data_IF_111803830161
#
_entry.id   IF_111803830161
#
_cell.length_a   1.000
_cell.length_b   1.000
_cell.length_c   1.000
_cell.angle_alpha   90.00
_cell.angle_beta   90.00
_cell.angle_gamma   90.00
#
_symmetry.space_group_name_H-M   'P 1'
#
loop_
_entity.id
_entity.type
_entity.pdbx_description
1 polymer ?
#
# COMPACT_ATOMS: atom_id res chain seq x y z
N UNK A 1 -30.48 6.39 2.39
CA UNK A 1 -29.75 6.34 1.27
C UNK A 1 -28.63 5.69 0.94
N UNK A 2 -28.65 4.84 -0.28
CA UNK A 2 -27.53 3.81 -0.79
C UNK A 2 -26.49 4.31 -1.46
N UNK A 3 -25.21 4.33 -0.95
CA UNK A 3 -23.99 4.75 -1.86
C UNK A 3 -23.85 3.68 -3.06
N UNK A 4 -23.72 3.32 -4.11
CA UNK A 4 -23.27 2.91 -4.74
C UNK A 4 -21.77 2.96 -5.33
N UNK A 5 -20.83 2.51 -4.94
CA UNK A 5 -19.36 2.05 -5.15
C UNK A 5 -19.46 1.93 -6.26
N UNK A 6 -18.37 2.07 -7.40
CA UNK A 6 -18.04 1.58 -8.46
C UNK A 6 -16.60 0.81 -8.22
N UNK A 7 -16.49 -0.53 -8.13
CA UNK A 7 -15.97 -1.74 -8.18
C UNK A 7 -14.57 -1.41 -9.01
N UNK A 8 -14.67 -1.06 -10.23
CA UNK A 8 -13.67 -0.59 -11.72
C UNK A 8 -12.85 0.69 -11.19
N UNK A 9 -13.41 1.32 -10.64
CA UNK A 9 -12.93 2.97 -9.79
C UNK A 9 -11.93 2.27 -9.17
N UNK A 10 -12.45 1.59 -7.74
CA UNK A 10 -11.87 0.70 -6.93
C UNK A 10 -10.88 0.28 -6.86
N UNK A 11 -10.70 -0.64 -7.78
CA UNK A 11 -9.46 -1.78 -8.33
C UNK A 11 -8.26 -0.71 -9.11
N UNK A 12 -8.81 -0.11 -9.74
CA UNK A 12 -7.66 1.68 -10.46
C UNK A 12 -7.28 2.13 -9.15
N UNK A 13 -8.13 2.87 -8.55
CA UNK A 13 -6.96 3.33 -7.11
C UNK A 13 -6.46 2.83 -6.66
N UNK A 14 -6.75 0.89 -5.69
CA UNK A 14 -5.51 0.55 -5.54
C UNK A 14 -4.34 0.29 -6.13
N UNK A 15 -4.65 -0.16 -7.49
CA UNK A 15 -3.44 -0.46 -8.38
C UNK A 15 -2.70 1.08 -8.50
N UNK A 16 -3.22 2.29 -8.48
CA UNK A 16 -2.30 3.37 -8.37
C UNK A 16 -1.95 3.48 -7.60
N UNK A 17 -2.26 3.22 -6.08
CA UNK A 17 -1.87 3.20 -4.68
C UNK A 17 -0.72 2.14 -4.43
N UNK A 18 -0.94 1.37 -4.84
CA UNK A 18 0.08 0.19 -4.86
C UNK A 18 1.69 0.58 -5.63
N UNK A 19 0.96 0.95 -6.79
CA UNK A 19 2.61 1.47 -7.53
C UNK A 19 3.12 2.40 -7.17
N UNK A 20 2.46 3.30 -5.94
CA UNK A 20 3.04 4.46 -5.40
C UNK A 20 3.90 4.04 -4.33
N UNK A 21 3.58 2.68 -3.85
CA UNK A 21 4.28 2.25 -2.32
C UNK A 21 4.89 1.43 -2.99
N UNK A 22 5.56 0.75 -4.03
CA UNK A 22 6.34 -0.39 -4.79
C UNK A 22 7.11 0.93 -5.37
N UNK A 23 7.16 1.95 -5.81
CA UNK A 23 8.01 3.41 -6.12
C UNK A 23 8.85 3.36 -4.77
N UNK A 24 8.35 3.60 -3.58
CA UNK A 24 9.00 4.05 -2.68
C UNK A 24 9.88 2.97 -2.06
N UNK A 25 9.28 1.73 -2.25
CA UNK A 25 10.13 0.89 -1.99
C UNK A 25 11.61 0.53 -2.77
N UNK A 26 11.89 1.23 -4.02
CA UNK A 26 12.48 1.25 -5.06
C UNK A 26 13.96 2.46 -4.75
N UNK A 27 13.34 3.27 -3.76
CA UNK A 27 14.33 4.27 -3.33
C UNK A 27 15.38 3.82 -2.48
N UNK A 28 16.69 3.86 -3.19
CA UNK A 28 18.27 4.01 -2.52
C UNK A 28 18.50 4.94 -1.74
N UNK A 29 17.38 5.47 -0.45
CA UNK A 29 17.53 6.09 0.53
C UNK A 29 19.30 6.72 1.31
N UNK A 30 19.89 5.06 1.30
CA UNK A 30 21.36 4.84 1.76
C UNK A 30 22.19 5.06 1.05
N UNK A 31 22.22 5.03 -0.30
CA UNK A 31 23.75 6.07 -0.99
C UNK A 31 24.03 7.05 -0.67
N UNK A 32 22.82 8.28 -0.30
CA UNK A 32 23.12 9.77 -0.33
C UNK A 32 24.10 9.71 1.61
N UNK A 33 23.38 8.85 2.34
CA UNK A 33 24.04 9.07 3.39
C UNK A 33 25.96 8.49 3.35
N UNK A 34 25.48 7.26 2.47
CA UNK A 34 26.68 6.39 2.44
C UNK A 34 28.19 7.40 1.42
N UNK A 35 27.77 8.10 0.77
CA UNK A 35 28.16 8.82 -0.17
C UNK A 35 29.48 10.49 0.53
N UNK A 36 28.57 10.84 2.20
CA UNK A 36 28.34 11.89 2.85
C UNK A 36 29.16 11.70 4.67
N UNK A 37 28.72 10.18 4.41
CA UNK A 37 29.00 10.02 6.19
C UNK A 37 30.74 10.60 6.64
N UNK A 38 31.56 10.60 5.53
CA UNK A 38 32.44 11.33 5.63
C UNK A 38 33.21 12.29 5.04
N UNK A 39 32.09 13.11 4.83
CA UNK A 39 32.41 14.33 4.56
C UNK A 39 32.88 15.97 5.30
N UNK A 40 32.42 15.57 6.71
CA UNK A 40 32.77 16.38 7.97
C UNK A 40 33.63 15.25 9.03
N UNK A 41 34.49 15.30 9.03
CA UNK A 41 35.22 14.07 10.03
C UNK A 41 35.33 15.48 11.41
N UNK A 42 34.98 14.76 12.38
CA UNK A 42 34.95 15.22 13.75
C UNK A 42 33.80 16.43 14.26
N UNK A 43 33.30 16.47 13.24
CA UNK A 43 32.21 17.38 13.79
C UNK A 43 30.60 16.50 14.08
N UNK A 44 30.51 15.31 14.31
CA UNK A 44 29.38 14.28 14.30
C UNK A 44 28.69 14.40 13.15
N UNK A 45 29.01 14.96 12.16
CA UNK A 45 27.60 14.99 11.12
C UNK A 45 27.26 12.95 10.89
N UNK A 46 28.62 12.18 10.77
CA UNK A 46 28.31 10.70 10.40
C UNK A 46 27.42 10.26 11.36
N UNK A 47 27.40 10.63 12.71
CA UNK A 47 26.38 9.74 13.94
C UNK A 47 24.61 10.65 13.72
N UNK A 48 24.98 11.90 13.36
CA UNK A 48 23.54 12.66 13.02
C UNK A 48 23.06 12.27 11.46
N UNK A 49 24.10 12.10 11.14
CA UNK A 49 23.58 11.50 9.08
C UNK A 49 22.98 9.98 9.44
N UNK A 50 23.44 9.17 10.29
CA UNK A 50 23.21 7.86 10.53
C UNK A 50 21.80 7.96 11.40
N UNK A 51 21.69 8.66 12.46
CA UNK A 51 19.92 8.86 12.70
C UNK A 51 18.70 9.63 11.63
N UNK A 52 19.41 10.23 11.27
CA UNK A 52 18.67 10.66 10.29
C UNK A 52 18.22 9.85 9.13
N UNK A 53 19.03 9.09 8.46
CA UNK A 53 19.07 7.97 7.32
C UNK A 53 18.12 7.12 8.04
N UNK A 54 18.26 6.98 9.16
CA UNK A 54 17.35 5.77 10.01
C UNK A 54 16.20 5.89 10.14
N UNK A 55 15.88 7.30 10.55
CA UNK A 55 14.71 8.02 10.68
C UNK A 55 13.68 7.95 9.46
N UNK A 56 13.95 8.32 8.20
CA UNK A 56 13.61 8.90 7.34
C UNK A 56 13.60 7.18 6.40
N UNK A 57 14.33 6.19 6.60
CA UNK A 57 13.67 4.86 6.11
C UNK A 57 12.78 4.10 7.21
N UNK A 58 12.86 4.12 7.99
CA UNK A 58 11.43 3.67 8.53
C UNK A 58 10.40 4.62 8.62
N UNK A 59 10.26 6.36 8.33
CA UNK A 59 9.14 6.98 7.57
C UNK A 59 8.37 6.61 6.54
N UNK A 60 9.57 6.15 5.45
CA UNK A 60 8.86 5.68 4.31
C UNK A 60 8.78 4.03 4.18
N UNK A 61 9.12 3.43 5.13
CA UNK A 61 8.71 2.17 5.45
C UNK A 61 7.15 2.21 6.00
N UNK A 62 6.74 2.97 6.89
CA UNK A 62 5.68 3.34 7.21
C UNK A 62 4.13 3.99 6.15
N UNK A 63 5.01 4.83 5.90
CA UNK A 63 4.27 4.89 4.41
C UNK A 63 3.68 4.34 3.64
N UNK A 64 4.67 3.25 3.17
CA UNK A 64 4.61 1.87 2.40
C UNK A 64 3.70 1.53 2.78
N UNK A 65 3.56 0.74 4.08
CA UNK A 65 2.72 -0.02 4.70
C UNK A 65 1.13 0.43 4.88
N UNK A 66 1.08 2.03 4.78
CA UNK A 66 -0.02 2.24 4.96
C UNK A 66 -0.56 2.32 3.67
N UNK A 67 -0.08 3.07 2.62
CA UNK A 67 -0.47 2.70 1.25
C UNK A 67 -1.09 1.21 0.62
N UNK A 68 -0.07 0.15 1.29
CA UNK A 68 -0.39 -1.22 0.55
C UNK A 68 -1.44 -1.42 1.52
N UNK A 69 -2.03 -1.35 3.08
CA UNK A 69 -3.13 -1.33 3.58
C UNK A 69 -4.56 -0.73 2.71
N UNK A 70 -4.22 0.35 2.39
CA UNK A 70 -4.97 1.06 1.73
C UNK A 70 -5.57 0.36 0.41
N UNK A 71 -4.69 -0.16 -0.41
CA UNK A 71 -4.84 -0.88 -1.34
C UNK A 71 -5.71 -2.14 -1.04
N UNK A 72 -5.20 -3.00 -0.15
CA UNK A 72 -6.03 -4.44 0.27
C UNK A 72 -7.79 -3.97 0.60
N UNK A 73 -7.55 -2.74 1.46
CA UNK A 73 -8.87 -2.31 1.90
C UNK A 73 -9.90 -1.94 0.48
N UNK A 74 -8.99 -1.11 -0.25
CA UNK A 74 -10.07 -0.61 -1.89
C UNK A 74 -10.07 -2.12 -2.72
N UNK A 75 -9.33 -3.13 -2.49
CA UNK A 75 -9.73 -4.14 -3.15
C UNK A 75 -10.56 -5.35 -2.68
N UNK A 76 -11.03 -5.51 -1.49
CA UNK A 76 -11.41 -5.95 -0.62
C UNK A 76 -12.67 -5.46 -0.56
N UNK A 77 -13.26 -3.63 -0.28
CA UNK A 77 -14.36 -3.52 -0.92
C UNK A 77 -14.69 -3.96 -2.70
N UNK A 78 -14.15 -3.51 -3.59
CA UNK A 78 -14.85 -4.11 -5.04
C UNK A 78 -14.70 -5.59 -4.91
N UNK A 79 -13.72 -6.09 -4.71
CA UNK A 79 -14.48 -7.41 -4.52
C UNK A 79 -15.75 -7.93 -4.18
N UNK A 80 -16.28 -7.74 -2.34
CA UNK A 80 -17.26 -7.85 -1.81
C UNK A 80 -18.57 -6.58 -3.12
N UNK A 81 -18.29 -6.33 -3.34
CA UNK A 81 -19.35 -5.62 -4.31
C UNK A 81 -19.48 -6.46 -5.97
N UNK A 82 -18.49 -7.32 -6.21
CA UNK A 82 -18.57 -8.11 -7.40
C UNK A 82 -19.42 -9.41 -7.17
N UNK A 83 -19.29 -10.02 -6.11
CA UNK A 83 -20.78 -10.76 -5.80
C UNK A 83 -22.05 -10.13 -5.35
N UNK A 84 -22.99 -9.58 -6.68
CA UNK A 84 -23.74 -9.71 -6.25
C UNK A 84 -24.90 -10.16 -5.57
N UNK A 85 -25.86 -9.36 -4.98
CA UNK A 85 -26.78 -10.60 -4.05
C UNK A 85 -27.31 -11.25 -5.02
N UNK A 86 -27.87 -11.19 -6.34
CA UNK A 86 -27.93 -12.12 -7.55
C UNK A 86 -27.12 -13.22 -7.64
N UNK A 87 -25.64 -13.15 -7.38
CA UNK A 87 -25.29 -14.34 -7.37
C UNK A 87 -25.23 -15.26 -6.61
N UNK A 88 -25.25 -14.82 -5.10
CA UNK A 88 -25.47 -15.13 -3.86
C UNK A 88 -26.81 -15.80 -3.88
N UNK A 89 -27.98 -15.53 -4.50
CA UNK A 89 -29.00 -15.77 -4.48
C UNK A 89 -29.24 -17.22 -5.42
N UNK A 90 -27.91 -16.85 -6.79
CA UNK A 90 -28.28 -17.75 -7.79
C UNK A 90 -27.50 -18.93 -7.00
N UNK A 91 -26.62 -18.71 -6.39
CA UNK A 91 -25.82 -19.71 -5.51
C UNK A 91 -26.93 -20.42 -4.59
N UNK A 92 -27.12 -19.94 -4.12
CA UNK A 92 -27.94 -20.34 -2.65
C UNK A 92 -29.24 -21.27 -3.56
N UNK A 93 -29.64 -20.53 -4.78
CA UNK A 93 -31.26 -21.75 -5.13
C UNK A 93 -30.71 -23.08 -5.68
N UNK A 94 -29.33 -23.27 -6.18
CA UNK A 94 -28.12 -24.24 -6.27
C UNK A 94 -27.95 -25.16 -5.62
N UNK A 95 -27.96 -24.97 -4.24
CA UNK A 95 -27.91 -25.51 -3.07
C UNK A 95 -28.97 -26.09 -2.77
N UNK A 96 -30.63 -25.49 -2.58
CA UNK A 96 -31.57 -25.71 -2.63
C UNK A 96 -32.00 -26.78 -3.79
N UNK A 97 -32.17 -27.17 -4.87
CA UNK A 97 -32.24 -28.53 -5.91
C UNK A 97 -31.75 -29.69 -5.33
N UNK A 98 -32.33 -30.62 -5.16
CA UNK A 98 -32.64 -32.13 -4.92
C UNK A 98 -31.61 -32.49 -6.33
N UNK A 99 -30.38 -33.48 -5.56
CA UNK A 99 -29.38 -34.21 -6.18
C UNK A 99 -30.30 -34.87 -6.88
#
# INVERSE_FOLDING_TARGET
>A
MTLKVDPQALHAFAASVSGVADAIGEWDIGAPYAYSQSALPETGFSDTGARGHLATAQALANIRQRLLEVTDISNGAADDYEIAETDFVAALTAMDLPR
#
